data_IF_998667169632
#
_entry.id   IF_998667169632
#
_cell.length_a   1.000
_cell.length_b   1.000
_cell.length_c   1.000
_cell.angle_alpha   90.00
_cell.angle_beta   90.00
_cell.angle_gamma   90.00
#
_symmetry.space_group_name_H-M   'P 1'
#
loop_
_entity.id
_entity.type
_entity.pdbx_description
1 polymer ?
#
# COMPACT_ATOMS: atom_id res chain seq x y z
N UNK A 1 -18.69 -4.65 6.83
CA UNK A 1 -17.62 -4.80 6.64
C UNK A 1 -16.91 -3.71 5.29
N UNK A 2 -16.00 -3.58 4.68
CA UNK A 2 -15.16 -2.06 3.85
C UNK A 2 -15.69 -2.93 2.40
N UNK A 3 -16.00 -4.57 2.35
CA UNK A 3 -15.80 -5.41 1.42
C UNK A 3 -17.35 -5.25 0.75
N UNK A 4 -18.82 -5.43 1.77
CA UNK A 4 -19.94 -4.89 1.29
C UNK A 4 -19.89 -3.59 0.66
N UNK A 5 -19.13 -2.76 1.47
CA UNK A 5 -19.34 -1.29 1.02
C UNK A 5 -18.97 -1.14 -0.90
N UNK A 6 -17.91 -2.00 -0.69
CA UNK A 6 -17.04 -1.56 -1.97
C UNK A 6 -17.69 -2.62 -3.30
N UNK A 7 -18.31 -3.70 -2.59
CA UNK A 7 -19.33 -4.52 -3.66
C UNK A 7 -20.71 -3.49 -3.75
N UNK A 8 -21.18 -2.30 -3.01
CA UNK A 8 -22.77 -1.92 -3.22
C UNK A 8 -22.06 -1.13 -4.28
N UNK A 9 -21.22 -0.08 -3.95
CA UNK A 9 -20.75 0.73 -5.40
C UNK A 9 -20.09 0.17 -6.53
N UNK A 10 -19.42 -1.08 -6.68
CA UNK A 10 -19.11 -1.41 -8.02
C UNK A 10 -20.38 -2.28 -8.61
N UNK A 11 -21.67 -2.28 -8.45
CA UNK A 11 -23.05 -2.15 -8.72
C UNK A 11 -23.37 -1.43 -9.42
N UNK A 12 -22.75 -0.11 -9.13
CA UNK A 12 -23.25 1.42 -9.59
C UNK A 12 -22.37 1.91 -10.59
N UNK A 13 -21.26 1.35 -10.28
CA UNK A 13 -20.02 2.21 -11.64
C UNK A 13 -19.72 1.04 -12.74
N UNK A 14 -19.79 1.48 -13.83
CA UNK A 14 -19.94 0.97 -15.17
C UNK A 14 -17.95 0.21 -15.40
N UNK A 15 -17.19 0.35 -14.46
CA UNK A 15 -15.86 0.26 -14.59
C UNK A 15 -15.31 -1.07 -13.93
N UNK A 16 -16.49 -1.60 -13.59
CA UNK A 16 -16.05 -3.04 -12.40
C UNK A 16 -14.87 -3.95 -13.42
N UNK A 17 -14.50 -3.86 -14.20
CA UNK A 17 -13.64 -5.14 -15.38
C UNK A 17 -12.28 -4.25 -15.30
N UNK A 18 -12.09 -2.94 -14.82
CA UNK A 18 -11.02 -1.68 -14.97
C UNK A 18 -10.38 -2.12 -13.52
N UNK A 19 -10.81 -2.58 -12.06
CA UNK A 19 -11.42 -2.48 -10.64
C UNK A 19 -9.88 -3.58 -10.72
N UNK A 20 -8.57 -3.22 -10.49
CA UNK A 20 -7.85 -4.23 -9.87
C UNK A 20 -7.77 -5.14 -8.06
N UNK A 21 -8.62 -5.84 -8.18
CA UNK A 21 -9.09 -6.37 -6.71
C UNK A 21 -7.96 -7.10 -6.01
N UNK A 22 -7.75 -6.49 -4.70
CA UNK A 22 -7.08 -6.77 -3.82
C UNK A 22 -7.83 -7.02 -2.17
N UNK A 23 -7.37 -8.26 -1.84
CA UNK A 23 -8.20 -8.06 -0.66
C UNK A 23 -6.78 -8.87 0.52
N UNK A 24 -6.96 -9.39 1.88
CA UNK A 24 -6.45 -10.17 2.54
C UNK A 24 -7.10 -11.01 3.56
N UNK A 25 -5.93 -12.19 3.52
CA UNK A 25 -6.63 -12.81 4.84
C UNK A 25 -6.28 -12.67 5.97
N UNK A 26 -6.82 -12.76 7.64
CA UNK A 26 -6.67 -12.66 8.18
C UNK A 26 -7.68 -13.22 9.90
N UNK A 27 -7.33 -14.72 9.66
CA UNK A 27 -7.42 -15.55 11.14
C UNK A 27 -6.40 -16.05 11.00
N UNK A 28 -6.51 -17.53 11.92
CA UNK A 28 -5.31 -18.46 12.20
C UNK A 28 -5.87 -19.88 11.34
N UNK A 29 -5.15 -20.78 10.65
CA UNK A 29 -5.57 -22.14 10.53
C UNK A 29 -5.70 -22.26 9.04
N UNK A 30 -5.35 -23.35 8.27
CA UNK A 30 -5.99 -23.60 7.41
C UNK A 30 -7.09 -23.22 6.30
N UNK A 31 -8.30 -24.29 7.01
CA UNK A 31 -9.44 -24.18 6.89
C UNK A 31 -10.22 -22.87 7.36
N UNK A 32 -9.84 -22.36 8.01
CA UNK A 32 -10.63 -20.49 8.65
C UNK A 32 -9.78 -19.73 7.17
N UNK A 33 -9.17 -19.68 6.81
CA UNK A 33 -8.35 -19.41 6.08
C UNK A 33 -8.74 -19.21 4.82
N UNK A 34 -9.05 -20.51 4.37
CA UNK A 34 -9.68 -20.62 2.93
C UNK A 34 -11.36 -19.98 3.19
N UNK A 35 -11.92 -20.37 4.68
CA UNK A 35 -13.51 -19.99 4.68
C UNK A 35 -13.04 -18.34 3.91
N UNK A 36 -12.16 -17.66 4.89
CA UNK A 36 -12.35 -16.65 4.80
C UNK A 36 -12.08 -15.79 3.15
N UNK A 37 -11.45 -15.93 2.87
CA UNK A 37 -10.95 -15.87 1.14
C UNK A 37 -11.63 -16.11 0.54
N UNK A 38 -12.77 -17.69 0.82
CA UNK A 38 -13.69 -17.91 -0.27
C UNK A 38 -15.38 -16.89 0.16
N UNK A 39 -15.26 -16.80 1.27
CA UNK A 39 -16.63 -15.33 1.85
C UNK A 39 -16.18 -13.83 1.33
N UNK A 40 -14.59 -13.57 1.11
CA UNK A 40 -14.12 -12.21 0.28
C UNK A 40 -14.98 -12.63 -1.11
N UNK A 41 -14.61 -13.47 -1.74
CA UNK A 41 -14.85 -14.05 -3.21
C UNK A 41 -16.37 -13.95 -3.87
N UNK A 42 -17.19 -14.42 -2.83
CA UNK A 42 -18.56 -14.73 -2.85
C UNK A 42 -18.85 -13.05 -2.60
N UNK A 43 -18.57 -12.55 -1.57
CA UNK A 43 -19.06 -10.62 -1.38
C UNK A 43 -18.45 -10.24 -2.44
N UNK A 44 -17.01 -10.13 -3.00
CA UNK A 44 -17.21 -9.17 -3.87
C UNK A 44 -17.65 -9.69 -5.66
N UNK A 45 -18.14 -11.17 -5.55
CA UNK A 45 -19.10 -11.57 -6.84
C UNK A 45 -17.44 -11.64 -7.98
N UNK A 46 -16.36 -11.83 -7.31
CA UNK A 46 -15.37 -12.12 -8.30
C UNK A 46 -14.47 -13.64 -7.93
N UNK A 47 -14.87 -14.02 -9.44
CA UNK A 47 -13.97 -15.79 -9.35
C UNK A 47 -12.63 -15.35 -9.05
N UNK A 48 -11.67 -14.39 -9.26
CA UNK A 48 -10.61 -14.66 -9.24
C UNK A 48 -10.17 -13.19 -8.68
N UNK A 49 -9.11 -12.96 -7.57
CA UNK A 49 -8.21 -12.06 -7.08
C UNK A 49 -7.21 -11.58 -7.78
N UNK A 50 -7.12 -10.48 -8.21
CA UNK A 50 -5.75 -9.26 -8.68
C UNK A 50 -4.62 -9.90 -7.74
N UNK A 51 -5.26 -9.38 -6.65
CA UNK A 51 -3.95 -9.61 -5.26
C UNK A 51 -4.64 -10.53 -4.06
N UNK A 52 -4.25 -11.44 -3.27
CA UNK A 52 -4.52 -11.85 -1.80
C UNK A 52 -2.86 -11.59 -1.04
N UNK A 53 -3.63 -10.97 -0.07
CA UNK A 53 -2.64 -10.80 1.01
C UNK A 53 -2.58 -11.53 2.39
N UNK A 54 -1.38 -11.55 3.13
CA UNK A 54 -1.29 -12.49 4.29
C UNK A 54 -1.35 -11.35 5.11
N UNK A 55 -2.19 -11.19 5.63
CA UNK A 55 -2.70 -9.52 6.79
C UNK A 55 -1.33 -9.82 8.35
N UNK A 56 -0.59 -8.72 8.52
CA UNK A 56 0.09 -8.34 9.68
C UNK A 56 0.62 -9.92 9.70
N UNK A 57 1.24 -10.26 9.16
CA UNK A 57 2.32 -12.00 8.98
C UNK A 57 1.40 -13.02 9.87
N UNK A 58 0.15 -12.65 10.34
CA UNK A 58 -1.02 -13.95 10.74
C UNK A 58 -0.63 -15.15 10.25
N UNK A 59 -0.13 -16.20 10.96
CA UNK A 59 -0.18 -17.21 10.90
C UNK A 59 0.61 -17.75 9.21
N UNK A 60 1.29 -16.75 9.03
CA UNK A 60 2.04 -16.78 7.77
C UNK A 60 2.29 -18.18 6.46
N UNK A 61 2.64 -18.50 7.66
CA UNK A 61 3.70 -20.37 6.69
C UNK A 61 2.44 -20.95 6.21
N UNK A 62 0.99 -21.18 7.26
CA UNK A 62 0.20 -21.67 6.45
C UNK A 62 -0.79 -20.71 5.39
N UNK A 63 -0.86 -19.90 5.62
CA UNK A 63 -1.75 -19.50 4.49
C UNK A 63 -1.13 -18.75 3.09
N UNK A 64 0.57 -19.00 3.35
CA UNK A 64 0.86 -18.76 2.07
C UNK A 64 1.26 -20.24 0.95
N UNK A 65 1.27 -21.36 1.78
CA UNK A 65 1.21 -22.03 1.20
C UNK A 65 -0.23 -22.27 0.15
N UNK A 66 -1.14 -22.36 1.29
CA UNK A 66 -2.72 -21.95 0.77
C UNK A 66 -2.71 -21.33 -0.54
N UNK A 67 -1.82 -19.85 -0.64
CA UNK A 67 -1.97 -19.12 -1.46
C UNK A 67 -1.02 -19.58 -2.77
N UNK A 68 -0.06 -20.08 -2.46
CA UNK A 68 1.38 -20.46 -3.65
C UNK A 68 0.02 -21.74 -4.33
N UNK A 69 -0.36 -22.66 -3.66
CA UNK A 69 -1.53 -23.40 -4.40
C UNK A 69 -2.72 -22.56 -5.69
N UNK A 70 -3.39 -21.63 -4.39
CA UNK A 70 -4.58 -20.98 -4.81
C UNK A 70 -3.81 -20.08 -6.05
N UNK A 71 -2.62 -19.74 -6.48
CA UNK A 71 -1.74 -19.07 -7.35
C UNK A 71 -1.63 -19.65 -8.33
N UNK A 72 -1.69 -21.00 -8.62
CA UNK A 72 -1.61 -21.87 -9.02
C UNK A 72 -2.78 -23.00 -9.80
N UNK A 73 -3.58 -22.57 -9.07
CA UNK A 73 -5.16 -22.95 -9.46
C UNK A 73 -5.60 -22.01 -10.54
N UNK A 74 -4.97 -20.68 -10.41
CA UNK A 74 -5.86 -19.44 -10.91
C UNK A 74 -6.52 -18.42 -10.41
N UNK A 75 -6.64 -19.17 -9.20
CA UNK A 75 -7.54 -18.70 -8.14
C UNK A 75 -7.18 -16.82 -8.15
N UNK A 76 -5.97 -16.71 -7.84
CA UNK A 76 -5.44 -15.88 -7.59
C UNK A 76 -4.21 -15.22 -8.43
N UNK A 77 -4.46 -14.23 -9.19
CA UNK A 77 -3.00 -13.59 -9.80
C UNK A 77 -1.67 -13.48 -8.94
N UNK A 78 -1.95 -12.57 -8.27
CA UNK A 78 -0.78 -12.13 -7.34
C UNK A 78 -0.90 -12.52 -5.55
N UNK A 79 0.31 -13.12 -5.28
CA UNK A 79 0.26 -12.78 -3.12
C UNK A 79 1.08 -12.15 -2.77
N UNK A 80 0.88 -11.92 -1.97
CA UNK A 80 1.84 -11.50 -1.07
C UNK A 80 1.41 -11.07 0.63
N UNK A 81 2.16 -10.76 1.42
CA UNK A 81 1.78 -10.28 2.56
C UNK A 81 2.12 -9.37 3.28
N UNK A 82 2.29 -8.09 4.13
CA UNK A 82 1.60 -7.31 4.92
C UNK A 82 2.26 -7.45 6.54
N UNK A 83 3.23 -5.57 6.64
CA UNK A 83 3.15 -5.17 7.99
C UNK A 83 2.81 -4.25 8.06
N UNK A 84 2.40 -3.59 9.51
CA UNK A 84 2.04 -2.25 9.45
C UNK A 84 2.94 -1.80 10.97
N UNK A 85 2.93 -0.33 10.84
CA UNK A 85 3.57 0.58 12.29
C UNK A 85 4.98 0.15 12.35
N UNK A 86 5.69 0.05 11.55
CA UNK A 86 7.34 -0.56 11.22
C UNK A 86 7.59 -2.24 12.61
N UNK A 87 6.61 -2.76 12.49
CA UNK A 87 6.83 -3.96 13.50
C UNK A 87 6.98 -4.94 12.58
N UNK A 88 7.87 -6.12 13.07
CA UNK A 88 7.70 -7.60 12.30
C UNK A 88 8.80 -6.70 10.63
N UNK A 89 9.49 -5.56 10.92
CA UNK A 89 10.36 -5.42 9.96
C UNK A 89 11.46 -6.28 9.59
N UNK A 90 12.03 -7.04 10.41
CA UNK A 90 13.18 -8.03 10.37
C UNK A 90 12.28 -9.43 10.11
N UNK A 91 11.22 -9.60 10.74
CA UNK A 91 10.71 -11.17 10.03
C UNK A 91 10.17 -10.63 8.71
N UNK A 92 9.35 -9.54 8.40
CA UNK A 92 9.64 -9.75 6.93
C UNK A 92 10.63 -9.27 6.01
N UNK A 93 11.82 -9.04 6.47
CA UNK A 93 12.91 -8.99 5.30
C UNK A 93 13.11 -10.65 5.57
N UNK A 94 13.24 -11.18 6.43
CA UNK A 94 13.87 -12.75 6.35
C UNK A 94 12.38 -13.57 5.23
N UNK A 95 11.46 -13.06 5.76
CA UNK A 95 10.61 -13.73 4.71
C UNK A 95 10.77 -13.06 3.36
N UNK A 96 10.71 -12.26 2.71
CA UNK A 96 10.97 -11.50 1.35
C UNK A 96 12.42 -12.27 0.93
N UNK A 97 13.48 -12.65 1.60
CA UNK A 97 14.79 -13.11 0.92
C UNK A 97 14.19 -14.64 0.90
N UNK A 98 13.05 -15.12 1.71
CA UNK A 98 13.45 -16.97 1.23
C UNK A 98 12.03 -17.25 0.59
N UNK A 99 10.73 -16.63 0.10
CA UNK A 99 9.63 -16.77 -0.21
C UNK A 99 10.20 -16.12 -1.34
N UNK A 100 9.28 -16.91 -2.71
CA UNK A 100 8.37 -16.09 -3.63
C UNK A 100 7.07 -15.26 -3.92
N UNK A 101 7.61 -14.12 -3.71
CA UNK A 101 5.75 -13.16 -3.49
C UNK A 101 5.97 -11.89 -4.44
N UNK A 102 4.88 -12.09 -5.06
CA UNK A 102 4.37 -10.69 -5.52
C UNK A 102 4.66 -9.56 -5.22
N UNK A 103 3.99 -9.34 -4.34
CA UNK A 103 3.68 -8.33 -3.54
C UNK A 103 4.09 -8.36 -2.01
N UNK A 104 4.46 -7.24 -1.83
CA UNK A 104 4.75 -6.77 -0.05
C UNK A 104 4.35 -5.53 0.15
N UNK A 105 3.74 -5.37 1.21
CA UNK A 105 2.97 -3.99 1.98
C UNK A 105 3.59 -3.51 3.48
N UNK A 106 4.08 -2.79 3.77
CA UNK A 106 4.38 -2.08 4.62
C UNK A 106 4.24 -0.52 4.86
N UNK A 107 4.92 0.06 6.08
CA UNK A 107 4.69 1.68 6.37
C UNK A 107 6.18 2.15 5.46
N UNK A 108 5.67 3.57 5.45
CA UNK A 108 6.58 4.28 4.50
C UNK A 108 6.02 5.36 4.20
N UNK A 109 6.89 6.68 5.03
CA UNK A 109 6.50 8.07 4.93
C UNK A 109 7.83 8.65 4.99
N UNK A 110 7.38 10.39 5.20
CA UNK A 110 8.61 10.95 5.15
C UNK A 110 8.89 11.20 6.21
N UNK A 111 8.22 10.87 7.05
CA UNK A 111 8.66 11.18 8.92
C UNK A 111 9.39 9.50 9.42
N UNK A 112 8.80 8.44 8.78
CA UNK A 112 9.39 7.25 9.00
C UNK A 112 9.91 6.32 7.72
N UNK A 113 11.16 6.62 7.63
CA UNK A 113 12.03 6.34 6.50
C UNK A 113 12.77 4.82 6.53
N UNK A 114 12.34 4.19 7.84
CA UNK A 114 13.25 2.90 8.02
C UNK A 114 13.48 1.74 6.70
N UNK A 115 12.11 1.60 6.03
CA UNK A 115 12.08 0.78 5.24
C UNK A 115 12.96 0.91 3.96
N UNK A 116 13.72 2.69 3.96
CA UNK A 116 15.00 2.92 2.58
C UNK A 116 15.86 1.69 3.04
N UNK A 117 16.34 1.68 4.43
CA UNK A 117 17.06 1.24 4.71
C UNK A 117 17.63 -0.70 4.01
N UNK A 118 16.37 -1.25 4.12
CA UNK A 118 16.12 -2.96 3.75
C UNK A 118 15.30 -3.19 2.94
N UNK A 119 13.95 -2.84 3.33
CA UNK A 119 12.97 -3.46 3.28
C UNK A 119 12.64 -2.83 1.54
N UNK A 120 12.89 -1.60 0.57
CA UNK A 120 12.62 -1.51 -0.11
C UNK A 120 14.04 -1.43 -1.38
N UNK A 121 14.91 -1.31 -0.70
CA UNK A 121 16.17 -2.21 -1.47
C UNK A 121 15.87 -3.72 -2.13
N UNK A 122 15.79 -4.30 -0.89
CA UNK A 122 15.56 -6.11 -1.09
C UNK A 122 13.81 -6.27 -2.37
N UNK A 123 13.07 -4.87 -1.75
CA UNK A 123 11.73 -5.22 -2.70
C UNK A 123 12.52 -5.04 -4.59
N UNK A 124 13.38 -3.83 -4.71
CA UNK A 124 13.66 -4.20 -6.38
C UNK A 124 14.41 -4.73 -6.47
N UNK A 125 15.53 -5.71 -5.77
CA UNK A 125 16.53 -6.79 -5.65
C UNK A 125 15.55 -7.90 -6.30
N UNK A 126 14.50 -8.33 -5.50
CA UNK A 126 13.61 -9.26 -5.98
C UNK A 126 12.56 -9.24 -7.13
N UNK A 127 12.45 -7.98 -7.44
CA UNK A 127 11.36 -8.06 -8.42
C UNK A 127 9.79 -8.07 -7.74
N UNK A 128 9.36 -7.64 -6.77
CA UNK A 128 8.29 -7.56 -6.04
C UNK A 128 8.21 -6.14 -5.74
N UNK A 129 6.51 -5.71 -6.45
CA UNK A 129 5.68 -4.60 -6.02
C UNK A 129 5.30 -4.20 -4.40
N UNK A 130 5.47 -3.27 -4.17
CA UNK A 130 5.51 -2.72 -2.66
C UNK A 130 4.37 -1.85 -3.17
N UNK A 131 3.62 -2.12 -1.87
CA UNK A 131 2.19 -1.58 -1.54
C UNK A 131 2.51 -0.65 -0.01
N UNK A 132 2.34 0.79 0.01
CA UNK A 132 2.60 1.76 1.21
C UNK A 132 1.40 1.61 1.72
N UNK A 133 1.17 1.58 3.02
CA UNK A 133 0.25 1.79 3.89
C UNK A 133 0.98 3.36 4.81
N UNK A 134 -0.02 3.63 5.57
CA UNK A 134 0.31 5.12 6.58
C UNK A 134 0.90 5.91 5.51
N UNK A 135 0.88 6.43 4.74
CA UNK A 135 1.42 7.41 4.00
C UNK A 135 1.56 9.04 4.77
N UNK A 136 0.68 9.02 5.90
CA UNK A 136 0.26 9.61 6.43
C UNK A 136 0.01 9.83 8.02
N UNK A 137 0.92 8.52 8.16
CA UNK A 137 0.57 8.35 9.57
C UNK A 137 -0.46 8.57 10.60
N UNK A 138 -1.46 7.78 9.53
CA UNK A 138 -3.06 8.19 10.34
C UNK A 138 -3.49 9.51 10.27
N UNK A 139 -3.20 10.56 10.01
CA UNK A 139 -3.23 11.61 9.72
C UNK A 139 -2.11 12.55 11.09
N UNK A 140 -1.10 11.87 11.50
CA UNK A 140 -0.44 12.85 12.32
C UNK A 140 0.43 13.70 11.88
N UNK A 141 0.99 12.84 10.59
CA UNK A 141 1.61 14.27 9.60
C UNK A 141 0.93 16.11 9.42
N UNK A 142 -0.63 15.79 9.23
CA UNK A 142 -0.78 17.15 9.05
C UNK A 142 -1.02 17.92 10.13
N UNK A 143 -0.86 17.13 11.51
CA UNK A 143 -0.57 17.82 12.59
C UNK A 143 0.40 18.69 13.05
N UNK A 144 1.82 18.02 12.17
CA UNK A 144 2.94 18.79 11.79
C UNK A 144 2.71 20.31 11.39
N UNK A 145 2.18 19.96 9.82
CA UNK A 145 2.32 21.63 9.29
C UNK A 145 1.19 22.20 9.28
N UNK A 146 0.31 21.94 10.53
CA UNK A 146 -0.74 22.69 10.94
C UNK A 146 -1.03 24.27 10.79
N UNK A 147 -1.73 25.17 9.70
CA UNK A 147 -1.22 26.32 9.75
C UNK A 147 0.16 26.72 9.04
N UNK A 148 0.75 26.06 8.50
CA UNK A 148 2.12 26.11 7.60
C UNK A 148 1.72 26.66 6.54
N UNK A 149 1.94 26.93 5.70
CA UNK A 149 1.93 27.54 3.92
C UNK A 149 2.59 26.36 3.29
N UNK A 150 2.20 25.68 2.07
CA UNK A 150 2.54 24.61 1.21
C UNK A 150 4.14 25.70 0.76
N UNK A 151 5.54 25.21 0.72
CA UNK A 151 6.09 26.06 0.06
C UNK A 151 5.96 26.08 -1.49
N UNK A 152 7.05 27.52 -1.77
CA UNK A 152 6.54 27.94 -3.49
C UNK A 152 7.16 27.06 -4.64
N UNK A 153 8.12 26.02 -3.52
CA UNK A 153 8.92 25.50 -4.85
C UNK A 153 8.67 24.25 -4.87
N UNK A 154 7.20 23.58 -4.67
CA UNK A 154 6.20 22.60 -4.47
C UNK A 154 5.76 22.26 -5.91
N UNK A 155 5.52 23.76 -6.25
CA UNK A 155 5.29 23.95 -7.97
C UNK A 155 6.13 23.22 -8.99
N UNK A 156 7.79 22.98 -8.57
CA UNK A 156 8.23 22.58 -9.84
C UNK A 156 8.24 21.13 -9.76
N UNK A 157 7.20 20.47 -8.68
CA UNK A 157 6.65 19.17 -9.11
C UNK A 157 5.20 19.29 -9.05
N UNK A 158 4.79 19.73 -9.21
CA UNK A 158 3.17 19.89 -9.41
C UNK A 158 2.50 19.93 -8.10
N UNK A 159 2.81 20.19 -7.02
CA UNK A 159 2.47 19.50 -5.57
C UNK A 159 1.59 20.89 -5.29
N UNK A 160 0.16 20.89 -4.92
CA UNK A 160 -0.64 21.55 -4.75
C UNK A 160 -1.18 21.73 -3.22
N UNK A 161 -0.58 20.91 -2.52
CA UNK A 161 -1.46 20.55 -1.13
C UNK A 161 -0.23 19.76 -0.10
N UNK A 162 -0.82 19.42 0.81
CA UNK A 162 0.33 18.90 1.95
C UNK A 162 -0.03 17.09 1.83
N UNK A 163 -1.34 17.00 1.59
CA UNK A 163 -1.46 15.57 0.89
C UNK A 163 -0.84 14.55 -0.37
N UNK A 164 -1.26 16.02 -1.40
CA UNK A 164 0.06 15.52 -2.51
C UNK A 164 1.46 15.79 -1.88
N UNK A 165 2.02 16.68 -1.07
CA UNK A 165 3.62 16.60 -0.82
C UNK A 165 3.73 15.02 -0.40
N UNK A 166 2.93 15.06 0.73
CA UNK A 166 3.51 13.40 1.29
C UNK A 166 3.31 12.32 0.29
N UNK A 167 1.97 12.15 -0.11
CA UNK A 167 2.02 11.27 -1.39
C UNK A 167 3.30 11.01 -2.56
N UNK A 168 3.59 12.41 -2.74
CA UNK A 168 4.82 12.54 -4.05
C UNK A 168 5.74 12.23 -3.54
N UNK A 169 6.13 12.04 -1.90
CA UNK A 169 7.51 12.29 -1.55
C UNK A 169 6.95 10.74 -1.64
N UNK A 170 6.06 9.79 -1.28
CA UNK A 170 6.32 8.25 -1.20
C UNK A 170 6.41 7.83 -2.82
N UNK A 171 5.77 8.29 -3.36
CA UNK A 171 5.52 7.39 -4.75
C UNK A 171 6.53 7.94 -5.93
N UNK A 172 7.66 8.63 -5.63
CA UNK A 172 8.39 9.06 -6.41
C UNK A 172 9.69 8.15 -5.85
N UNK A 173 10.21 7.37 -4.73
CA UNK A 173 10.80 6.29 -4.20
C UNK A 173 10.51 5.37 -5.71
N UNK A 174 11.80 5.46 -6.48
CA UNK A 174 11.94 4.23 -7.58
C UNK A 174 11.31 2.81 -7.06
N UNK A 175 11.37 2.17 -5.91
CA UNK A 175 11.06 0.74 -5.41
C UNK A 175 9.55 0.75 -4.86
N UNK A 176 8.84 1.86 -5.17
CA UNK A 176 7.43 2.03 -5.05
C UNK A 176 6.70 2.12 -5.91
N UNK A 177 5.38 0.81 -5.89
CA UNK A 177 4.77 0.31 -6.57
C UNK A 177 3.56 0.99 -6.66
N UNK A 178 3.00 1.40 -5.47
CA UNK A 178 1.74 2.34 -5.12
C UNK A 178 1.70 2.51 -3.45
N UNK A 179 0.98 3.81 -3.50
CA UNK A 179 0.87 4.08 -2.02
C UNK A 179 -0.85 4.01 -1.63
N UNK A 180 -1.76 3.67 -0.62
CA UNK A 180 -2.76 3.58 -0.58
C UNK A 180 -3.25 3.97 0.84
N UNK A 181 -3.10 5.36 0.45
CA UNK A 181 -4.28 6.74 1.45
C UNK A 181 -5.33 6.24 1.84
N UNK A 182 -5.98 5.90 2.91
CA UNK A 182 -7.20 6.02 3.46
C UNK A 182 -8.29 7.05 3.73
N UNK A 183 -9.24 7.22 3.06
CA UNK A 183 -10.40 8.50 3.36
C UNK A 183 -11.73 8.08 3.64
N UNK A 184 -12.37 8.88 4.58
CA UNK A 184 -13.67 8.90 4.11
C UNK A 184 -14.69 10.10 3.30
N UNK A 185 -13.42 11.25 2.80
CA UNK A 185 -13.92 12.20 2.33
C UNK A 185 -13.67 12.56 1.08
N UNK A 186 -14.64 12.32 -0.14
CA UNK A 186 -14.32 12.71 -1.49
C UNK A 186 -13.34 13.69 -1.93
N UNK A 187 -13.52 14.78 -1.43
CA UNK A 187 -12.24 15.87 -1.86
C UNK A 187 -10.88 15.40 -1.33
N UNK A 188 -10.64 14.86 -0.41
CA UNK A 188 -9.58 14.58 0.22
C UNK A 188 -9.09 13.12 -0.63
N UNK A 189 -10.06 12.27 -1.26
CA UNK A 189 -9.99 11.26 -2.48
C UNK A 189 -9.27 11.77 -3.88
N UNK A 190 -9.68 13.09 -4.40
CA UNK A 190 -9.45 13.66 -5.22
C UNK A 190 -8.40 14.37 -5.72
N UNK A 191 -7.54 14.63 -4.15
CA UNK A 191 -6.28 15.92 -3.96
C UNK A 191 -5.28 14.07 -3.66
N UNK A 192 -5.59 13.20 -3.17
CA UNK A 192 -4.89 11.95 -2.79
C UNK A 192 -4.65 11.36 -4.61
N UNK A 193 -5.67 11.27 -5.00
CA UNK A 193 -5.57 10.84 -6.79
C UNK A 193 -4.44 11.75 -7.46
N UNK A 194 -4.77 13.32 -7.33
CA UNK A 194 -3.87 13.98 -7.80
C UNK A 194 -2.39 13.65 -7.70
N UNK A 195 -2.34 13.49 -6.69
CA UNK A 195 -0.37 13.07 -6.24
C UNK A 195 0.25 12.03 -7.33
N UNK A 196 -0.80 11.40 -7.81
CA UNK A 196 -0.34 10.34 -9.00
C UNK A 196 -0.05 10.92 -10.64
N UNK A 197 -0.45 12.37 -10.44
CA UNK A 197 -0.40 12.87 -12.11
C UNK A 197 1.12 14.36 -11.76
N UNK A 198 1.38 14.33 -13.08
CA UNK A 198 2.17 15.56 -13.24
C UNK A 198 3.21 15.07 -12.76
N UNK A 199 5.00 15.53 -12.55
CA UNK A 199 5.81 15.87 -12.34
C UNK A 199 6.33 15.07 -10.73
N UNK A 200 7.10 14.42 -10.77
CA UNK A 200 7.38 13.43 -9.48
C UNK A 200 8.80 14.39 -8.95
N UNK A 201 8.87 14.55 -7.58
CA UNK A 201 10.02 15.04 -7.46
C UNK A 201 11.41 13.59 -7.86
N UNK A 202 12.67 14.05 -7.60
CA UNK A 202 13.78 13.41 -7.48
C UNK A 202 14.71 13.35 -6.75
N UNK A 203 15.67 12.70 -6.35
CA UNK A 203 16.56 12.90 -5.53
C UNK A 203 16.98 13.55 -4.64
N UNK A 204 17.05 14.94 -5.44
CA UNK A 204 17.56 15.76 -4.82
C UNK A 204 16.41 16.81 -4.32
N UNK A 205 15.24 17.11 -4.74
CA UNK A 205 13.81 17.00 -4.56
C UNK A 205 13.79 16.58 -3.12
N UNK A 206 13.48 15.22 -3.20
CA UNK A 206 12.77 14.61 -2.19
C UNK A 206 14.24 14.61 -0.55
N UNK A 207 15.12 14.76 -1.11
CA UNK A 207 16.08 15.54 0.19
C UNK A 207 15.53 16.68 0.97
N UNK A 208 15.53 17.49 -0.38
CA UNK A 208 14.92 19.44 -0.26
C UNK A 208 13.85 18.76 0.86
N UNK A 209 12.81 18.14 0.58
CA UNK A 209 11.53 17.85 0.90
C UNK A 209 11.56 17.10 2.58
N UNK A 210 12.43 16.75 2.65
CA UNK A 210 12.92 16.12 3.98
C UNK A 210 13.39 17.14 4.85
N UNK A 211 14.38 17.51 4.39
CA UNK A 211 14.84 18.89 5.41
C UNK A 211 14.19 19.73 5.59
N UNK A 212 13.32 20.02 5.08
CA UNK A 212 11.94 21.03 4.96
C UNK A 212 10.86 20.80 5.75
N UNK A 213 10.49 19.06 5.69
CA UNK A 213 9.21 18.80 7.18
C UNK A 213 9.88 18.51 8.40
N UNK A 214 11.50 18.08 8.49
CA UNK A 214 12.72 18.38 9.96
C UNK A 214 12.63 19.75 10.56
N UNK A 215 12.40 20.69 9.94
CA UNK A 215 12.57 22.29 9.84
C UNK A 215 11.06 22.50 10.70
N UNK A 216 9.84 22.38 10.20
CA UNK A 216 8.58 22.53 10.32
C UNK A 216 7.76 21.77 11.46
#
# INVERSE_FOLDING_TARGET
SSERVIVSLLTTTKNKNSLFAATKVWTDGEQSGIQQMEESSRLWGVDKFDLMQIHNLRDWKTHLNTLKGWKEQGKVRYIGITTSHGRAHAELEQIMQTELLDFVQFTYNIDDRSAEQRLLPLAADRGMATLINRPFQRGNLFGSVKGKPLPAWTAEFDCKSWGQYFLKFVVSHSAVTCSIPATSKAHHMVDNMAAGFGRLPDAEMRNRMIRHFESV
#
